data_IF_705378807248
#
_entry.id   IF_705378807248
#
_cell.length_a   1.000
_cell.length_b   1.000
_cell.length_c   1.000
_cell.angle_alpha   90.00
_cell.angle_beta   90.00
_cell.angle_gamma   90.00
#
_symmetry.space_group_name_H-M   'P 1'
#
loop_
_entity.id
_entity.type
_entity.pdbx_description
1 polymer ?
#
# COMPACT_ATOMS: atom_id res chain seq x y z
N UNK A 1 -1.78 -17.71 -1.21
CA UNK A 1 -2.55 -17.37 -0.64
C UNK A 1 -4.01 -18.40 -0.59
N UNK A 2 -4.64 -18.31 -1.75
CA UNK A 2 -5.75 -19.38 -1.56
C UNK A 2 -5.78 -20.46 -0.73
N UNK A 3 -4.95 -21.73 -1.14
CA UNK A 3 -4.68 -22.88 -0.19
C UNK A 3 -4.39 -22.43 0.70
N UNK A 4 -3.80 -21.71 1.12
CA UNK A 4 -3.35 -21.20 2.84
C UNK A 4 -4.98 -21.22 3.72
N UNK A 5 -5.72 -20.67 2.85
CA UNK A 5 -7.25 -19.91 3.66
C UNK A 5 -8.10 -21.29 3.87
N UNK A 6 -7.94 -21.81 2.48
CA UNK A 6 -8.85 -23.72 2.26
C UNK A 6 -8.36 -24.21 3.50
N UNK A 7 -6.71 -24.43 3.75
CA UNK A 7 -6.08 -25.25 4.43
C UNK A 7 -6.15 -24.71 6.03
N UNK A 8 -6.78 -23.74 6.71
CA UNK A 8 -6.82 -23.00 7.54
C UNK A 8 -8.25 -23.07 8.16
N UNK A 9 -8.98 -22.74 7.05
CA UNK A 9 -10.88 -23.13 7.58
C UNK A 9 -10.72 -24.64 7.79
N UNK A 10 -10.16 -25.60 6.74
CA UNK A 10 -10.38 -27.36 6.91
C UNK A 10 -9.75 -27.38 8.21
N UNK A 11 -9.01 -27.14 8.64
CA UNK A 11 -7.74 -27.20 9.88
C UNK A 11 -8.51 -26.72 11.20
N UNK A 12 -9.10 -26.12 11.56
CA UNK A 12 -9.92 -25.13 12.25
C UNK A 12 -11.62 -26.01 12.29
N UNK A 13 -11.49 -26.50 11.67
CA UNK A 13 -12.73 -27.38 11.40
C UNK A 13 -14.39 -26.86 11.66
N UNK A 14 -14.65 -25.14 11.18
CA UNK A 14 -15.10 -24.41 10.88
C UNK A 14 -16.11 -24.40 10.06
N UNK A 15 -17.45 -23.67 9.62
CA UNK A 15 -17.78 -23.45 8.62
C UNK A 15 -16.90 -22.54 7.68
N UNK A 16 -17.11 -22.40 6.60
CA UNK A 16 -16.35 -21.30 5.28
C UNK A 16 -17.88 -20.11 5.88
N UNK A 17 -18.51 -20.53 6.06
CA UNK A 17 -20.10 -19.35 6.06
C UNK A 17 -20.00 -18.94 7.52
N UNK A 18 -18.90 -19.30 8.64
CA UNK A 18 -18.66 -18.38 9.90
C UNK A 18 -17.57 -17.75 9.66
N UNK A 19 -16.74 -17.81 8.85
CA UNK A 19 -15.98 -16.59 8.25
C UNK A 19 -16.60 -15.51 7.85
N UNK A 20 -16.13 -14.73 9.07
CA UNK A 20 -17.33 -13.03 9.27
C UNK A 20 -16.70 -11.80 7.93
N UNK A 21 -15.10 -12.04 7.62
CA UNK A 21 -14.76 -11.57 7.23
C UNK A 21 -13.18 -11.82 6.92
N UNK A 22 -12.63 -10.88 6.17
CA UNK A 22 -10.68 -11.37 5.74
C UNK A 22 -10.03 -10.24 5.61
N UNK A 23 -8.87 -10.05 5.78
CA UNK A 23 -8.44 -8.63 5.55
C UNK A 23 -6.35 -9.22 5.13
N UNK A 24 -5.73 -8.86 4.73
CA UNK A 24 -4.38 -8.30 4.17
C UNK A 24 -3.69 -7.83 4.23
N UNK A 25 -2.40 -8.26 4.74
CA UNK A 25 -1.34 -7.44 4.90
C UNK A 25 -0.45 -7.80 3.92
N UNK A 26 0.85 -6.95 3.90
CA UNK A 26 2.41 -7.63 2.98
C UNK A 26 2.92 -6.31 3.12
N UNK A 27 3.98 -6.87 2.58
CA UNK A 27 5.13 -5.72 2.60
C UNK A 27 4.70 -4.74 1.07
N UNK A 28 5.46 -3.68 1.10
CA UNK A 28 5.48 -2.72 0.27
C UNK A 28 6.03 -2.73 -1.00
N UNK A 29 5.45 -4.06 -2.33
CA UNK A 29 5.44 -3.91 -3.21
C UNK A 29 4.99 -3.55 -3.95
N UNK A 30 5.26 -2.76 -5.21
CA UNK A 30 4.74 -2.42 -6.41
C UNK A 30 3.73 -3.39 -7.45
N UNK A 31 2.79 -3.09 -7.79
CA UNK A 31 2.21 -4.30 -8.51
C UNK A 31 1.74 -3.11 -9.71
N UNK A 32 1.65 -3.89 -10.86
CA UNK A 32 1.65 -3.12 -12.22
C UNK A 32 0.82 -4.40 -13.22
N UNK A 33 -0.50 -3.20 -13.38
CA UNK A 33 -1.53 -4.54 -14.05
C UNK A 33 -1.79 -3.38 -15.26
N UNK A 34 -1.94 -3.62 -16.19
CA UNK A 34 -2.43 -2.97 -17.66
C UNK A 34 -3.94 -2.96 -17.86
N UNK A 35 -4.43 -3.13 -18.95
CA UNK A 35 -5.93 -3.09 -19.29
C UNK A 35 -6.55 -4.51 -19.27
N UNK A 36 -7.83 -4.71 -19.26
CA UNK A 36 -8.49 -5.98 -18.77
C UNK A 36 -7.47 -6.82 -17.80
N UNK A 37 -7.38 -6.37 -16.65
CA UNK A 37 -6.02 -7.28 -15.53
C UNK A 37 -5.22 -7.70 -16.09
N UNK A 38 -4.37 -7.54 -16.94
CA UNK A 38 -3.11 -8.15 -17.26
C UNK A 38 -2.10 -7.99 -16.43
N UNK A 39 -1.73 -8.97 -16.45
CA UNK A 39 -0.06 -8.24 -15.23
C UNK A 39 0.61 -7.92 -16.44
N UNK A 40 1.75 -7.25 -16.05
CA UNK A 40 2.51 -6.24 -17.43
C UNK A 40 4.50 -6.78 -16.44
N UNK A 41 5.14 -7.13 -17.82
CA UNK A 41 6.32 -7.83 -16.94
C UNK A 41 7.07 -6.33 -16.55
N UNK A 42 7.35 -6.06 -14.98
CA UNK A 42 8.39 -5.38 -14.96
C UNK A 42 10.28 -5.63 -14.96
N UNK A 43 10.06 -6.77 -14.77
CA UNK A 43 11.74 -7.53 -14.70
C UNK A 43 12.01 -7.25 -16.12
N UNK A 44 13.67 -8.24 -16.11
CA UNK A 44 14.17 -8.24 -17.14
C UNK A 44 13.86 -9.50 -17.92
N UNK A 45 13.22 -10.34 -17.43
CA UNK A 45 12.48 -11.36 -18.05
C UNK A 45 11.71 -11.59 -19.40
N UNK A 46 10.94 -10.01 -19.01
CA UNK A 46 9.67 -9.75 -20.28
C UNK A 46 8.61 -10.72 -19.65
N UNK A 47 8.88 -11.48 -18.64
CA UNK A 47 8.00 -12.19 -17.83
C UNK A 47 6.61 -11.64 -17.39
N UNK A 48 5.48 -11.31 -18.26
CA UNK A 48 4.28 -11.26 -17.60
C UNK A 48 3.57 -11.28 -16.09
N UNK A 49 4.01 -12.39 -15.50
CA UNK A 49 3.79 -13.18 -14.47
C UNK A 49 4.24 -12.34 -13.24
N UNK A 50 5.58 -11.77 -13.77
CA UNK A 50 6.55 -10.81 -12.92
C UNK A 50 6.26 -9.80 -12.90
N UNK A 51 5.39 -9.23 -12.59
CA UNK A 51 4.62 -7.88 -12.63
C UNK A 51 4.91 -7.21 -10.72
N UNK A 52 5.87 -7.69 -10.14
CA UNK A 52 5.81 -7.08 -8.56
C UNK A 52 7.51 -6.56 -9.04
N UNK A 53 7.06 -5.29 -8.32
CA UNK A 53 8.76 -4.79 -8.07
C UNK A 53 8.73 -4.82 -6.64
N UNK A 54 9.50 -6.07 -6.09
CA UNK A 54 9.26 -5.85 -4.70
C UNK A 54 10.25 -4.68 -3.81
N UNK A 55 9.65 -4.73 -2.41
CA UNK A 55 10.05 -3.61 -1.79
C UNK A 55 11.59 -3.44 -1.24
N UNK A 56 12.53 -4.88 -1.45
CA UNK A 56 13.83 -4.60 -1.31
C UNK A 56 14.38 -4.26 -2.76
N UNK A 57 13.84 -4.00 -3.67
CA UNK A 57 14.57 -3.65 -4.69
C UNK A 57 15.31 -2.51 -5.01
N UNK A 58 16.11 -1.82 -4.89
CA UNK A 58 17.11 -0.68 -5.03
C UNK A 58 17.02 -0.05 -6.67
N UNK A 59 16.75 -0.70 -7.75
CA UNK A 59 17.15 -0.05 -8.96
C UNK A 59 16.61 1.15 -9.35
N UNK A 60 15.96 1.87 -8.28
CA UNK A 60 15.23 3.06 -8.43
C UNK A 60 15.96 4.39 -7.62
N UNK A 61 16.98 3.78 -7.09
CA UNK A 61 18.18 4.52 -6.35
C UNK A 61 18.58 6.10 -6.84
N UNK A 62 18.75 6.17 -8.12
CA UNK A 62 19.18 7.04 -8.75
C UNK A 62 17.89 8.49 -9.14
N UNK A 63 16.43 7.64 -9.15
CA UNK A 63 15.35 8.29 -9.34
C UNK A 63 14.56 8.53 -7.51
N UNK A 64 14.99 8.06 -6.78
CA UNK A 64 14.83 8.28 -5.43
C UNK A 64 16.10 10.04 -4.91
N UNK A 65 17.01 9.84 -5.72
CA UNK A 65 18.26 10.96 -5.34
C UNK A 65 17.42 11.99 -6.22
N UNK A 66 17.16 11.74 -7.38
CA UNK A 66 16.68 12.89 -8.48
C UNK A 66 15.13 13.84 -7.50
N UNK A 67 14.56 12.60 -7.06
CA UNK A 67 13.29 12.75 -6.12
C UNK A 67 13.73 14.13 -5.13
N UNK A 68 14.99 13.62 -4.45
CA UNK A 68 15.07 13.80 -2.85
C UNK A 68 15.90 15.94 -3.15
N UNK A 69 16.28 15.79 -4.40
CA UNK A 69 17.36 17.15 -4.28
C UNK A 69 16.17 17.95 -5.17
N UNK A 70 14.73 17.67 -5.01
CA UNK A 70 13.61 19.22 -5.73
C UNK A 70 13.39 19.60 -4.47
N UNK A 71 13.31 19.06 -2.70
CA UNK A 71 13.19 19.68 -1.77
C UNK A 71 12.32 19.74 -2.08
N UNK A 72 10.98 19.02 -2.28
CA UNK A 72 9.70 19.55 -2.53
C UNK A 72 9.00 18.82 -1.18
N UNK A 73 7.76 20.54 -0.57
CA UNK A 73 6.90 20.17 0.60
C UNK A 73 6.78 18.42 1.26
N UNK A 74 6.00 17.96 0.37
CA UNK A 74 5.38 16.53 0.40
C UNK A 74 6.70 15.49 1.42
N UNK A 75 8.18 15.64 0.80
CA UNK A 75 9.08 15.11 1.38
C UNK A 75 9.03 15.23 3.14
N UNK A 76 8.31 16.23 3.48
CA UNK A 76 8.59 16.09 5.24
C UNK A 76 7.51 15.10 5.82
N UNK A 77 6.86 14.41 5.20
CA UNK A 77 6.07 13.41 5.45
C UNK A 77 6.04 12.24 5.13
N UNK A 78 7.21 12.30 4.53
CA UNK A 78 8.57 10.15 4.85
C UNK A 78 9.50 10.82 5.06
N UNK A 79 9.88 11.70 6.09
CA UNK A 79 10.92 11.86 7.27
C UNK A 79 11.98 12.57 5.99
N UNK A 80 11.61 13.46 5.40
CA UNK A 80 12.57 14.26 4.92
C UNK A 80 13.25 13.90 3.69
N UNK A 81 13.14 12.43 3.49
CA UNK A 81 14.23 11.61 2.38
C UNK A 81 13.12 10.79 2.30
N UNK A 82 12.88 10.48 0.36
CA UNK A 82 11.82 9.36 -0.09
C UNK A 82 12.81 8.56 -0.34
N UNK A 83 12.56 6.98 -0.02
CA UNK A 83 13.12 6.23 -0.12
C UNK A 83 13.22 5.56 -1.51
N UNK A 84 14.09 4.77 -2.29
CA UNK A 84 14.08 3.85 -3.29
C UNK A 84 13.08 2.64 -3.40
N UNK A 85 12.57 2.27 -1.84
CA UNK A 85 12.11 1.23 -1.72
C UNK A 85 10.28 1.79 -2.09
N UNK A 86 10.04 3.19 -2.10
CA UNK A 86 9.24 3.55 -2.30
C UNK A 86 8.06 4.08 -3.22
N UNK A 87 7.06 4.03 -3.92
CA UNK A 87 6.84 3.76 -4.99
C UNK A 87 6.51 4.75 -6.08
N UNK A 88 6.61 5.81 -5.52
CA UNK A 88 7.00 7.00 -6.61
C UNK A 88 8.25 6.81 -7.18
N UNK A 89 9.68 6.54 -6.60
CA UNK A 89 10.46 6.37 -7.60
C UNK A 89 10.97 5.24 -8.69
N UNK A 90 9.79 3.71 -8.24
CA UNK A 90 9.81 2.87 -9.15
C UNK A 90 8.99 3.34 -10.05
N UNK A 91 7.97 3.84 -9.80
CA UNK A 91 7.27 4.42 -10.84
C UNK A 91 8.06 4.96 -12.03
N UNK A 92 8.99 6.17 -11.74
CA UNK A 92 10.20 7.25 -12.38
C UNK A 92 10.50 6.08 -12.98
N UNK A 93 11.29 5.18 -12.17
CA UNK A 93 12.64 4.19 -12.96
C UNK A 93 11.40 3.20 -14.03
N UNK A 94 10.21 2.87 -13.94
CA UNK A 94 9.27 2.41 -14.81
C UNK A 94 9.38 3.48 -16.17
N UNK A 95 9.42 4.47 -16.30
CA UNK A 95 8.72 5.60 -17.11
C UNK A 95 9.96 5.80 -17.80
N UNK A 96 11.43 5.83 -17.08
CA UNK A 96 12.53 6.27 -17.91
C UNK A 96 13.37 5.11 -18.58
N UNK A 97 12.96 3.46 -17.66
CA UNK A 97 13.76 2.48 -18.21
C UNK A 97 12.70 1.91 -18.96
N UNK A 98 11.47 1.99 -18.81
CA UNK A 98 10.53 0.56 -19.86
C UNK A 98 9.29 1.30 -20.11
N UNK A 99 9.42 2.32 -20.61
CA UNK A 99 8.36 3.30 -20.81
C UNK A 99 7.35 2.71 -21.76
N UNK A 100 7.52 1.82 -22.59
CA UNK A 100 6.48 0.69 -22.94
C UNK A 100 5.48 0.46 -21.98
N UNK A 101 6.34 -0.30 -20.48
CA UNK A 101 5.33 -1.12 -19.97
C UNK A 101 4.26 0.13 -18.98
N UNK A 102 5.08 1.06 -18.31
CA UNK A 102 4.84 2.17 -17.66
C UNK A 102 3.42 2.89 -18.65
N UNK A 103 3.16 3.45 -20.03
CA UNK A 103 2.48 3.74 -20.71
C UNK A 103 0.89 2.79 -20.35
N UNK A 104 1.21 1.34 -21.22
CA UNK A 104 0.30 -0.07 -20.91
C UNK A 104 -0.51 -0.23 -19.24
N UNK A 105 0.23 0.83 -18.33
CA UNK A 105 -0.02 0.41 -17.65
C UNK A 105 -1.32 0.96 -16.22
N UNK A 106 -2.71 0.63 -16.44
CA UNK A 106 -3.86 1.04 -15.95
C UNK A 106 -3.85 1.20 -14.60
N UNK A 107 -3.02 0.25 -13.84
CA UNK A 107 -3.05 0.43 -12.36
C UNK A 107 -2.01 0.16 -12.01
N UNK A 108 -0.85 1.15 -10.48
CA UNK A 108 -0.61 0.98 -9.98
C UNK A 108 -0.82 0.50 -8.51
N UNK A 109 -0.91 0.05 -7.74
CA UNK A 109 -1.05 -0.81 -6.61
C UNK A 109 -0.03 -1.31 -5.94
N UNK A 110 0.12 -1.05 -4.41
CA UNK A 110 0.68 -1.23 -3.65
C UNK A 110 0.13 -3.28 -3.35
N UNK A 111 1.35 -3.87 -2.93
CA UNK A 111 1.05 -5.44 -2.91
C UNK A 111 -0.54 -5.56 -2.25
N UNK A 112 -0.53 -4.90 -0.65
CA UNK A 112 -1.69 -5.12 0.34
C UNK A 112 -2.67 -4.51 -0.72
N UNK A 113 -2.61 -3.48 -1.44
CA UNK A 113 -4.09 -2.98 -2.00
C UNK A 113 -4.48 -3.93 -3.26
N UNK A 114 -3.35 -4.22 -3.93
CA UNK A 114 -3.41 -5.19 -4.55
C UNK A 114 -4.49 -6.34 -4.50
N UNK A 115 -3.95 -7.61 -3.71
CA UNK A 115 -4.64 -8.31 -2.89
C UNK A 115 -5.55 -8.03 -2.65
N UNK A 116 -6.51 -6.65 -2.12
CA UNK A 116 -7.87 -6.52 -1.98
C UNK A 116 -8.65 -6.11 -3.62
N UNK A 117 -7.98 -5.58 -4.29
CA UNK A 117 -8.54 -5.52 -5.53
C UNK A 117 -8.77 -6.84 -6.22
N UNK A 118 -8.14 -7.63 -5.65
CA UNK A 118 -8.00 -8.78 -6.81
C UNK A 118 -8.97 -9.66 -6.04
N UNK A 119 -9.27 -9.78 -4.78
CA UNK A 119 -9.99 -10.40 -4.38
C UNK A 119 -11.69 -10.17 -4.46
N UNK A 120 -12.15 -8.43 -4.30
CA UNK A 120 -13.50 -7.10 -4.27
C UNK A 120 -13.42 -7.11 -5.69
N UNK A 121 -12.77 -6.50 -6.88
CA UNK A 121 -12.84 -5.62 -7.56
C UNK A 121 -13.01 -4.35 -7.77
N UNK A 122 -13.09 -4.23 -6.57
CA UNK A 122 -13.09 -2.56 -6.18
C UNK A 122 -11.80 -2.04 -5.98
N UNK A 123 -11.40 -0.61 -6.37
CA UNK A 123 -10.17 0.05 -6.43
C UNK A 123 -9.76 0.90 -5.32
N UNK A 124 -10.63 0.96 -4.70
CA UNK A 124 -10.06 1.39 -3.24
C UNK A 124 -8.62 1.33 -2.69
N UNK A 125 -7.98 2.43 -2.11
CA UNK A 125 -7.04 2.37 -1.81
C UNK A 125 -6.53 2.39 -0.15
N UNK A 126 -5.87 1.56 0.52
CA UNK A 126 -5.82 2.03 1.91
C UNK A 126 -4.97 3.40 2.17
N UNK A 127 -5.27 4.16 3.02
CA UNK A 127 -4.76 4.94 3.92
C UNK A 127 -3.11 4.53 4.08
N UNK A 128 -3.58 3.68 4.71
CA UNK A 128 -1.99 3.23 5.09
C UNK A 128 -0.78 2.81 4.01
N UNK A 129 -1.72 2.40 3.15
CA UNK A 129 -0.57 2.06 2.06
C UNK A 129 -0.15 3.20 1.80
N UNK A 130 -1.04 4.31 0.66
CA UNK A 130 -0.37 5.83 -0.30
C UNK A 130 0.30 6.68 0.99
N UNK A 131 0.08 6.51 2.14
CA UNK A 131 0.67 7.97 3.51
C UNK A 131 1.82 7.20 3.52
N UNK A 132 2.18 5.70 3.87
CA UNK A 132 3.72 5.45 4.14
C UNK A 132 4.46 5.55 2.78
N UNK A 133 3.88 5.07 1.57
CA UNK A 133 4.84 4.52 0.48
C UNK A 133 4.19 5.54 -1.17
N UNK A 134 3.91 6.36 -1.08
CA UNK A 134 3.31 7.22 -2.27
C UNK A 134 3.13 8.25 -1.97
N UNK A 135 3.48 9.15 -1.22
CA UNK A 135 3.06 10.40 -0.47
C UNK A 135 1.85 10.98 -0.59
N UNK A 136 0.72 10.15 -0.42
CA UNK A 136 -0.61 10.90 -0.24
C UNK A 136 -0.61 11.54 1.15
N UNK A 137 -0.89 12.99 0.94
CA UNK A 137 -1.25 13.52 2.49
C UNK A 137 -2.56 13.03 2.99
N UNK A 138 -3.12 12.73 3.69
CA UNK A 138 -4.12 12.03 3.75
C UNK A 138 -4.74 13.15 4.75
N UNK A 139 -3.99 13.71 5.49
CA UNK A 139 -4.40 15.28 6.45
C UNK A 139 -5.23 15.86 6.07
N UNK A 140 -4.66 16.11 4.31
CA UNK A 140 -5.57 17.20 3.29
C UNK A 140 -6.39 16.31 2.74
N UNK A 141 -6.38 14.62 2.72
CA UNK A 141 -7.18 13.75 1.38
C UNK A 141 -7.14 14.06 0.17
N UNK A 142 -5.80 14.14 -0.23
CA UNK A 142 -5.33 14.45 -2.15
C UNK A 142 -3.57 14.22 -1.99
N UNK A 143 -3.57 14.16 -3.39
CA UNK A 143 -2.64 14.02 -3.99
C UNK A 143 -2.02 15.15 -3.98
N UNK A 144 -0.46 15.74 -4.50
CA UNK A 144 0.06 16.60 -4.41
C UNK A 144 0.06 16.68 -6.09
N UNK A 145 -0.60 17.06 -7.09
CA UNK A 145 -0.32 17.32 -8.23
C UNK A 145 1.23 18.12 -8.57
N UNK A 146 1.37 18.85 -7.67
CA UNK A 146 2.77 19.64 -8.00
C UNK A 146 4.09 19.39 -7.69
N UNK A 147 4.23 18.11 -6.67
CA UNK A 147 5.31 16.81 -7.08
C UNK A 147 4.99 16.43 -7.76
N UNK A 148 3.63 15.62 -8.35
CA UNK A 148 4.27 14.54 -9.47
C UNK A 148 4.62 15.15 -10.54
N UNK A 149 4.07 16.40 -11.13
CA UNK A 149 4.94 17.38 -12.27
C UNK A 149 5.97 17.92 -11.97
N UNK A 150 6.84 18.45 -10.83
CA UNK A 150 7.88 18.58 -10.74
C UNK A 150 8.67 16.97 -10.66
N UNK A 151 8.79 15.67 -10.16
CA UNK A 151 9.60 14.62 -10.96
C UNK A 151 9.31 14.37 -12.08
N UNK A 152 8.18 14.94 -12.97
CA UNK A 152 8.31 14.29 -14.25
C UNK A 152 7.59 12.70 -14.67
N UNK A 153 6.21 12.55 -13.48
CA UNK A 153 5.15 11.93 -13.69
C UNK A 153 3.97 12.89 -13.78
N UNK A 154 4.12 13.83 -14.40
CA UNK A 154 2.55 14.70 -14.39
C UNK A 154 1.30 13.84 -15.38
N UNK A 155 1.77 12.86 -16.15
CA UNK A 155 0.46 11.95 -16.61
C UNK A 155 -0.59 11.47 -15.52
N UNK A 156 -0.07 11.27 -14.36
CA UNK A 156 -0.50 10.82 -13.26
C UNK A 156 -1.37 11.88 -12.66
N UNK A 157 -0.97 12.75 -12.65
CA UNK A 157 -2.21 14.35 -12.15
C UNK A 157 -2.92 14.48 -13.05
N UNK A 158 -2.46 14.63 -14.55
CA UNK A 158 -3.09 15.22 -15.63
C UNK A 158 -4.35 14.20 -15.98
N UNK A 159 -3.86 12.92 -15.33
CA UNK A 159 -5.13 12.24 -15.65
C UNK A 159 -6.42 11.91 -14.36
N UNK A 160 -6.13 13.28 -13.19
CA UNK A 160 -6.80 12.35 -12.11
C UNK A 160 -6.15 11.06 -10.88
N UNK A 161 -5.13 10.55 -11.12
CA UNK A 161 -4.23 9.92 -10.13
C UNK A 161 -5.19 8.68 -10.60
N UNK A 162 -5.74 8.36 -11.47
CA UNK A 162 -6.92 7.26 -11.53
C UNK A 162 -5.89 6.40 -11.49
N UNK A 163 -4.67 6.18 -12.29
CA UNK A 163 -3.67 5.02 -12.10
C UNK A 163 -3.32 4.57 -10.65
N UNK A 164 -3.16 5.36 -9.89
CA UNK A 164 -2.30 5.09 -8.74
C UNK A 164 -3.71 5.30 -7.33
N UNK A 165 -4.66 5.28 -7.48
CA UNK A 165 -6.13 5.75 -6.90
C UNK A 165 -6.69 6.63 -6.54
N UNK A 166 -8.19 7.41 -6.24
CA UNK A 166 -8.87 7.98 -6.50
C UNK A 166 -9.91 8.17 -5.00
N UNK A 167 -10.12 6.94 -5.07
CA UNK A 167 -10.76 6.22 -3.56
C UNK A 167 -10.45 5.91 -2.57
N UNK A 168 -9.82 6.80 -1.37
CA UNK A 168 -8.62 6.17 -0.21
C UNK A 168 -9.48 6.17 0.80
N UNK A 169 -9.41 5.15 1.11
CA UNK A 169 -10.14 4.28 2.68
C UNK A 169 -8.79 4.63 3.87
N UNK A 170 -9.63 4.49 5.36
CA UNK A 170 -9.18 4.25 6.35
C UNK A 170 -9.17 2.64 6.48
N UNK A 171 -7.95 1.73 7.48
CA UNK A 171 -7.93 0.65 7.61
C UNK A 171 -9.51 0.89 8.91
N UNK A 172 -9.54 -0.64 8.07
CA UNK A 172 -10.71 -1.50 8.98
C UNK A 172 -12.33 -0.81 8.25
N UNK A 173 -11.83 -0.28 7.20
CA UNK A 173 -13.43 -0.24 6.32
C UNK A 173 -13.51 -1.34 5.07
N UNK A 174 -14.68 -2.03 5.11
CA UNK A 174 -15.08 -2.81 4.04
C UNK A 174 -14.66 -2.50 2.69
N UNK A 175 -13.84 -3.48 1.75
CA UNK A 175 -13.78 -2.56 0.71
C UNK A 175 -14.77 -3.75 -0.17
N UNK A 176 -15.39 -2.45 -1.19
CA UNK A 176 -16.33 -2.69 -1.83
C UNK A 176 -17.72 -3.84 -1.93
N UNK A 177 -17.95 -4.76 -1.90
CA UNK A 177 -19.09 -5.75 -1.59
C UNK A 177 -18.46 -6.81 -0.98
N UNK A 178 -17.28 -6.91 -0.37
CA UNK A 178 -16.26 -8.53 -0.12
C UNK A 178 -15.83 -9.34 -1.26
N UNK A 179 -15.78 -10.09 -1.23
CA UNK A 179 -15.19 -11.85 -2.38
C UNK A 179 -16.39 -11.08 -3.40
N UNK A 180 -15.24 -11.10 -4.48
CA UNK A 180 -16.13 -11.22 -6.01
C UNK A 180 -16.14 -12.59 -5.94
N UNK A 181 -17.28 -13.23 -6.84
CA UNK A 181 -17.22 -15.12 -7.42
C UNK A 181 -16.72 -15.66 -7.60
N UNK A 182 -15.26 -14.86 -7.94
CA UNK A 182 -13.85 -15.76 -8.24
C UNK A 182 -13.12 -16.04 -7.06
N UNK A 183 -12.79 -14.81 -6.71
CA UNK A 183 -12.38 -14.85 -5.37
C UNK A 183 -13.09 -15.69 -4.32
N UNK A 184 -14.08 -15.97 -3.85
CA UNK A 184 -14.65 -16.14 -3.40
C UNK A 184 -14.80 -18.49 -3.51
N UNK A 185 -14.93 -18.60 -4.81
CA UNK A 185 -14.25 -19.88 -5.07
C UNK A 185 -13.20 -20.39 -5.07
N UNK A 186 -12.20 -19.40 -5.17
CA UNK A 186 -10.43 -19.49 -5.04
C UNK A 186 -10.29 -19.56 -4.08
N UNK A 187 -10.95 -19.02 -2.97
CA UNK A 187 -10.28 -19.40 -1.59
C UNK A 187 -11.13 -19.91 -0.64
N UNK A 188 -12.75 -20.55 -1.24
CA UNK A 188 -13.34 -21.29 -0.54
C UNK A 188 -14.77 -20.74 0.57
N UNK A 189 -14.94 -19.48 0.38
CA UNK A 189 -15.58 -18.98 1.30
C UNK A 189 -16.58 -18.38 0.46
N UNK A 190 -17.77 -17.98 1.56
CA UNK A 190 -19.17 -17.26 0.69
C UNK A 190 -18.90 -16.38 -0.23
N UNK A 191 -19.31 -15.79 -1.13
CA UNK A 191 -19.22 -14.65 -2.08
C UNK A 191 -20.17 -13.45 -1.10
N UNK A 192 -18.80 -12.58 -1.33
CA UNK A 192 -19.16 -11.75 -0.46
C UNK A 192 -19.44 -11.34 0.95
N UNK A 193 -18.72 -12.25 1.27
CA UNK A 193 -17.35 -12.34 2.96
C UNK A 193 -16.72 -10.86 2.95
N UNK A 194 -16.75 -9.83 4.03
CA UNK A 194 -16.43 -9.09 3.92
C UNK A 194 -14.67 -9.00 4.04
N UNK A 195 -14.42 -7.93 3.25
CA UNK A 195 -12.54 -7.79 2.99
C UNK A 195 -12.63 -6.18 3.15
N UNK A 196 -11.68 -6.43 4.46
CA UNK A 196 -10.71 -5.03 5.07
C UNK A 196 -10.16 -4.74 3.62
N UNK A 197 -10.01 -3.31 3.70
CA UNK A 197 -8.61 -2.78 2.52
C UNK A 197 -7.35 -3.18 3.44
N UNK A 198 -6.31 -3.09 2.40
CA UNK A 198 -5.08 -3.71 2.97
C UNK A 198 -4.28 -2.90 4.14
N UNK A 199 -3.45 -3.56 4.25
CA UNK A 199 -2.17 -3.21 5.44
C UNK A 199 -1.18 -3.53 4.70
N UNK A 200 -0.07 -2.31 5.23
CA UNK A 200 1.22 -2.89 5.37
C UNK A 200 2.03 -3.78 6.45
N UNK A 201 2.53 -4.78 6.60
CA UNK A 201 2.51 -5.96 7.50
C UNK A 201 3.02 -5.40 8.85
N UNK A 202 4.25 -4.59 9.06
CA UNK A 202 4.48 -4.09 9.93
C UNK A 202 3.59 -3.07 11.26
N UNK A 203 2.57 -2.13 9.98
CA UNK A 203 1.66 -1.31 10.65
C UNK A 203 0.20 -2.16 11.11
N UNK A 204 0.08 -3.54 10.76
CA UNK A 204 -0.89 -4.51 10.76
C UNK A 204 -0.23 -5.12 12.14
N UNK A 205 1.19 -5.33 12.46
CA UNK A 205 1.44 -6.04 13.39
C UNK A 205 1.38 -4.75 14.90
N UNK A 206 1.95 -3.37 14.12
CA UNK A 206 1.73 -2.11 14.79
C UNK A 206 -0.01 -1.86 16.03
N UNK A 207 -0.83 -2.45 15.23
CA UNK A 207 -2.10 -2.22 15.52
C UNK A 207 -2.50 -3.02 16.54
N UNK A 208 -1.74 -4.83 16.26
CA UNK A 208 -2.17 -5.91 16.86
C UNK A 208 -1.39 -5.63 18.47
N UNK A 209 -0.64 -4.91 18.42
CA UNK A 209 0.43 -4.49 19.60
C UNK A 209 0.07 -3.39 20.27
N UNK A 210 0.12 -2.34 19.61
CA UNK A 210 -0.57 -0.81 20.55
C UNK A 210 -2.24 -1.04 21.00
N UNK A 211 -2.77 -1.52 20.39
CA UNK A 211 -4.13 -2.09 20.84
C UNK A 211 -4.35 -2.72 22.11
N UNK A 212 -3.54 -3.11 22.65
CA UNK A 212 -3.72 -3.17 24.07
C UNK A 212 -4.25 -2.10 24.75
N UNK A 213 -4.40 -3.12 26.54
CA UNK A 213 -4.71 -1.99 27.61
C UNK A 213 -5.39 -0.91 27.27
N UNK A 214 -4.71 0.21 27.77
CA UNK A 214 -4.88 1.37 27.43
C UNK A 214 -4.90 2.17 25.81
N UNK A 215 -4.61 1.32 24.92
CA UNK A 215 -4.79 1.55 23.57
C UNK A 215 -4.09 2.40 22.89
N UNK A 216 -4.07 2.83 21.90
CA UNK A 216 -2.62 2.82 20.91
C UNK A 216 -2.05 4.24 21.35
N UNK A 217 -2.75 5.15 21.73
CA UNK A 217 -2.08 6.38 22.21
C UNK A 217 -0.96 6.39 23.68
N UNK A 218 -1.55 4.92 24.35
CA UNK A 218 -0.38 4.87 25.26
C UNK A 218 0.87 3.56 25.50
N UNK A 219 0.42 3.10 24.13
CA UNK A 219 1.65 2.14 23.48
C UNK A 219 2.13 2.57 22.91
N UNK A 220 3.05 1.89 22.40
CA UNK A 220 4.18 1.92 21.32
C UNK A 220 4.93 0.47 21.07
N UNK A 221 4.57 0.28 19.74
CA UNK A 221 5.42 -0.89 19.10
C UNK A 221 6.49 -1.27 18.71
N UNK A 222 7.22 -1.90 18.98
CA UNK A 222 8.53 -2.60 19.03
C UNK A 222 9.01 -3.92 18.07
N UNK A 223 8.74 -3.69 16.40
CA UNK A 223 9.01 -5.21 15.72
C UNK A 223 10.46 -4.75 15.80
N UNK A 224 10.58 -6.09 16.11
CA UNK A 224 12.32 -6.64 16.28
C UNK A 224 12.42 -7.83 14.98
N UNK A 225 13.52 -7.69 14.23
CA UNK A 225 14.68 -8.58 13.48
C UNK A 225 15.47 -8.40 12.94
N UNK A 226 16.03 -8.76 12.21
CA UNK A 226 16.79 -8.13 11.48
C UNK A 226 16.98 -6.66 11.21
N UNK A 227 16.13 -6.15 11.46
CA UNK A 227 15.70 -4.43 11.47
C UNK A 227 14.95 -4.01 12.68
N UNK A 228 14.58 -3.05 13.02
CA UNK A 228 14.36 -2.54 14.06
C UNK A 228 13.02 -1.22 13.38
N UNK A 229 11.64 -1.48 13.75
CA UNK A 229 11.25 -0.28 13.37
C UNK A 229 9.93 -0.13 14.69
N UNK A 230 10.00 0.99 15.22
CA UNK A 230 9.38 1.65 16.47
C UNK A 230 8.25 2.19 15.49
N UNK A 231 7.20 2.50 16.30
CA UNK A 231 5.77 2.96 15.85
C UNK A 231 4.94 3.56 17.15
N UNK A 232 4.96 4.94 17.48
CA UNK A 232 4.14 5.25 18.36
C UNK A 232 2.81 6.31 17.42
N UNK A 233 1.86 5.83 18.54
CA UNK A 233 0.31 6.85 17.88
C UNK A 233 0.63 8.37 18.53
N UNK A 234 0.61 9.88 17.92
CA UNK A 234 0.31 10.56 18.16
C UNK A 234 -1.44 11.51 17.79
N UNK A 235 -1.80 12.65 18.64
CA UNK A 235 -2.72 13.26 18.44
C UNK A 235 -2.49 13.98 17.65
N UNK A 236 -1.66 14.41 17.50
CA UNK A 236 -0.74 15.58 16.41
C UNK A 236 0.13 15.25 15.84
N UNK A 237 0.90 16.33 14.50
CA UNK A 237 2.10 15.64 13.76
C UNK A 237 3.05 16.03 14.32
N UNK A 238 3.53 14.99 14.62
CA UNK A 238 5.52 15.28 15.49
C UNK A 238 6.51 15.08 13.95
N UNK A 239 7.33 15.94 13.63
CA UNK A 239 8.33 15.83 12.69
C UNK A 239 9.63 15.26 14.07
N UNK A 240 10.39 14.04 13.22
CA UNK A 240 11.64 13.85 13.70
C UNK A 240 12.49 13.75 12.84
N UNK A 241 13.30 14.16 12.83
CA UNK A 241 14.46 13.67 11.63
C UNK A 241 15.14 12.90 11.84
N UNK A 242 15.24 12.15 10.42
CA UNK A 242 15.35 10.31 10.58
C UNK A 242 14.35 9.49 10.52
N UNK A 243 13.43 9.63 11.00
CA UNK A 243 11.59 9.21 11.11
C UNK A 243 11.15 9.51 10.00
N UNK A 244 10.77 8.18 9.46
CA UNK A 244 9.53 7.95 8.75
C UNK A 244 8.32 8.67 9.30
N UNK A 245 7.47 9.48 7.96
CA UNK A 245 6.42 10.05 8.78
C UNK A 245 6.19 11.50 8.95
N UNK A 246 5.62 12.03 9.86
CA UNK A 246 4.08 11.68 10.24
C UNK A 246 3.16 10.97 9.48
N UNK A 247 2.90 9.95 9.33
CA UNK A 247 1.50 9.72 8.75
C UNK A 247 0.03 9.48 9.49
N UNK A 248 -0.53 10.33 8.82
CA UNK A 248 -1.50 10.78 9.55
C UNK A 248 -3.53 9.08 9.19
N UNK A 249 -3.53 8.46 10.09
CA UNK A 249 -4.69 7.65 9.69
C UNK A 249 -3.82 6.33 9.15
N UNK A 250 -2.75 6.36 9.13
CA UNK A 250 -1.88 5.34 8.56
C UNK A 250 -1.65 3.90 9.25
N UNK A 251 -2.44 3.89 10.79
CA UNK A 251 -2.65 2.81 11.43
C UNK A 251 -3.81 2.81 12.03
N UNK A 252 -3.86 4.00 12.71
CA UNK A 252 -5.79 4.34 13.58
C UNK A 252 -6.05 5.44 13.29
N UNK A 253 -7.18 5.17 12.78
CA UNK A 253 -7.99 6.34 11.87
C UNK A 253 -8.37 7.38 13.10
N UNK A 254 -7.67 8.81 12.48
CA UNK A 254 -7.60 9.91 13.55
C UNK A 254 -6.49 10.40 14.16
N UNK A 255 -5.41 9.95 14.04
CA UNK A 255 -4.43 9.54 14.55
C UNK A 255 -3.00 9.31 13.97
N UNK A 256 -2.13 9.99 14.38
CA UNK A 256 -0.35 10.11 13.75
C UNK A 256 0.04 9.45 13.94
N UNK A 257 1.02 8.41 12.96
CA UNK A 257 1.67 7.64 13.08
C UNK A 257 3.10 8.42 13.05
N UNK A 258 4.15 7.77 14.07
CA UNK A 258 6.03 8.21 13.92
C UNK A 258 6.50 6.92 14.30
#
# INVERSE_FOLDING_TARGET
>A
MCYCIKTAVASAGVSPSSIAGIGFDATCSLVVIGDNDAPLAVGPSDDADRNIIVWMDHRATGQAEKINATGHPVLRYVGGKISPEMQTPKILWLKENRPHIYQQARHFFDLADYLTWRSTGDEARSVCTVTCKWTYLAHEQRWDAGYFRQIGLEELADEDFVRIGQRIVDPGTPCGEGLCATAAEEMGLPIGTPVAVGMIDAHAGGIGTVGVLNGAVNNMAYVFGTSSCTMTTTQEAVFVPGVWGPYYSAMVPGYWLK
#
